data_IF_572365431796
#
_entry.id   IF_572365431796
#
_cell.length_a   1.000
_cell.length_b   1.000
_cell.length_c   1.000
_cell.angle_alpha   90.00
_cell.angle_beta   90.00
_cell.angle_gamma   90.00
#
_symmetry.space_group_name_H-M   'P 1'
#
loop_
_entity.id
_entity.type
_entity.pdbx_description
1 polymer ?
#
# COMPACT_ATOMS: atom_id res chain seq x y z
N UNK A 1 -31.95 12.25 24.17
CA UNK A 1 -33.26 12.43 23.38
C UNK A 1 -32.44 13.44 22.39
N UNK A 2 -32.83 13.96 21.03
CA UNK A 2 -32.28 15.22 20.17
C UNK A 2 -33.98 15.87 20.89
N UNK A 3 -33.80 17.34 21.24
CA UNK A 3 -34.76 17.92 21.88
C UNK A 3 -36.10 18.14 20.39
N UNK A 4 -37.58 18.04 20.43
CA UNK A 4 -38.63 18.54 20.07
C UNK A 4 -38.10 19.43 18.97
N UNK A 5 -37.95 20.54 19.58
CA UNK A 5 -37.73 21.95 19.23
C UNK A 5 -36.59 21.96 18.05
N UNK A 6 -35.21 21.36 17.99
CA UNK A 6 -34.58 21.33 16.82
C UNK A 6 -34.83 20.48 16.12
N UNK A 7 -35.75 19.53 16.07
CA UNK A 7 -36.28 19.11 14.83
C UNK A 7 -37.45 19.72 14.12
N UNK A 8 -38.14 20.04 14.89
CA UNK A 8 -39.05 21.54 14.47
C UNK A 8 -38.36 22.22 13.51
N UNK A 9 -37.93 22.67 14.13
CA UNK A 9 -36.59 23.78 13.62
C UNK A 9 -35.87 23.89 12.18
N UNK A 10 -35.70 22.33 12.05
CA UNK A 10 -34.80 21.80 10.90
C UNK A 10 -35.91 21.64 9.96
N UNK A 11 -36.83 20.82 10.06
CA UNK A 11 -38.00 20.37 8.97
C UNK A 11 -38.33 21.67 8.28
N UNK A 12 -38.84 22.66 9.54
CA UNK A 12 -39.13 24.05 8.65
C UNK A 12 -37.48 24.76 7.71
N UNK A 13 -36.88 24.50 7.94
CA UNK A 13 -35.65 25.05 7.05
C UNK A 13 -36.14 24.22 5.92
N UNK A 14 -36.04 23.13 6.46
CA UNK A 14 -35.92 22.02 4.73
C UNK A 14 -36.77 22.67 4.12
N UNK A 15 -38.37 22.34 4.79
CA UNK A 15 -39.43 22.85 3.96
C UNK A 15 -39.81 23.78 3.62
N UNK A 16 -39.56 25.09 3.96
CA UNK A 16 -38.92 26.30 3.25
C UNK A 16 -38.02 26.99 2.23
N UNK A 17 -37.08 25.98 2.40
CA UNK A 17 -35.84 26.08 1.75
C UNK A 17 -35.62 24.44 0.69
N UNK A 18 -37.21 24.63 0.19
CA UNK A 18 -36.87 23.13 -0.43
C UNK A 18 -36.02 22.29 -1.91
N UNK A 19 -36.29 23.54 -2.76
CA UNK A 19 -35.30 23.83 -3.96
C UNK A 19 -34.26 24.04 -3.54
N UNK A 20 -33.80 24.81 -2.91
CA UNK A 20 -32.32 24.88 -2.53
C UNK A 20 -31.44 23.74 -1.72
N UNK A 21 -32.44 23.07 -0.89
CA UNK A 21 -31.91 21.76 -0.53
C UNK A 21 -31.37 20.75 -1.41
N UNK A 22 -33.10 20.87 -2.45
CA UNK A 22 -32.39 19.21 -3.01
C UNK A 22 -32.20 20.18 -4.24
N UNK A 23 -31.33 20.97 -4.83
CA UNK A 23 -30.08 21.18 -5.68
C UNK A 23 -28.94 20.88 -5.25
N UNK A 24 -28.70 21.57 -3.68
CA UNK A 24 -27.59 20.98 -2.58
C UNK A 24 -27.24 19.53 -2.65
N UNK A 25 -28.76 18.95 -2.59
CA UNK A 25 -28.58 17.47 -2.70
C UNK A 25 -27.99 16.46 -3.78
N UNK A 26 -28.78 17.45 -4.74
CA UNK A 26 -28.49 16.76 -6.19
C UNK A 26 -27.08 17.10 -6.37
N UNK A 27 -26.13 18.13 -6.30
CA UNK A 27 -25.25 18.16 -6.49
C UNK A 27 -23.93 17.75 -5.84
N UNK A 28 -24.11 17.46 -4.50
CA UNK A 28 -23.64 16.80 -3.76
C UNK A 28 -23.73 14.98 -4.29
N UNK A 29 -25.11 14.54 -4.53
CA UNK A 29 -24.89 13.28 -5.10
C UNK A 29 -24.19 13.00 -6.60
N UNK A 30 -24.08 14.52 -7.69
CA UNK A 30 -23.22 14.61 -8.58
C UNK A 30 -22.33 14.36 -8.54
N UNK A 31 -21.42 15.31 -7.78
CA UNK A 31 -20.13 15.07 -6.88
C UNK A 31 -19.47 13.72 -6.61
N UNK A 32 -20.37 12.94 -5.70
CA UNK A 32 -19.92 11.68 -5.11
C UNK A 32 -19.89 10.72 -6.52
N UNK A 33 -20.78 10.80 -7.32
CA UNK A 33 -20.88 10.16 -8.84
C UNK A 33 -19.51 10.61 -9.38
N UNK A 34 -19.21 11.23 -10.08
CA UNK A 34 -18.15 11.72 -10.54
C UNK A 34 -16.70 11.63 -9.56
N UNK A 35 -16.96 11.49 -8.42
CA UNK A 35 -15.73 11.24 -7.66
C UNK A 35 -15.47 9.48 -7.91
N UNK A 36 -16.37 8.65 -7.58
CA UNK A 36 -16.48 6.92 -7.92
C UNK A 36 -15.55 6.85 -9.45
N UNK A 37 -15.40 7.02 -10.15
CA UNK A 37 -14.61 7.24 -11.35
C UNK A 37 -13.06 6.87 -11.14
N UNK A 38 -12.79 7.57 -9.97
CA UNK A 38 -11.55 8.06 -10.03
C UNK A 38 -10.92 6.75 -8.59
N UNK A 39 -11.96 5.91 -8.40
CA UNK A 39 -11.74 4.76 -6.77
C UNK A 39 -10.91 3.55 -7.75
N UNK A 40 -9.80 3.08 -6.84
CA UNK A 40 -8.97 2.62 -7.06
C UNK A 40 -8.89 1.16 -6.02
N UNK A 41 -9.76 0.50 -6.43
CA UNK A 41 -9.60 -0.56 -5.27
C UNK A 41 -8.23 -1.45 -5.37
N UNK A 42 -7.29 -1.80 -4.49
CA UNK A 42 -6.07 -2.33 -4.60
C UNK A 42 -6.21 -3.44 -3.81
N UNK A 43 -6.24 -4.58 -2.98
CA UNK A 43 -5.69 -5.70 -2.23
C UNK A 43 -4.52 -5.76 -1.94
N UNK A 44 -3.67 -4.45 -1.70
CA UNK A 44 -2.55 -4.45 -0.89
C UNK A 44 -2.29 -4.42 0.36
N UNK A 45 -1.41 -5.42 0.35
CA UNK A 45 -1.59 -5.84 1.98
C UNK A 45 -0.47 -4.94 3.05
N UNK A 46 0.11 -4.21 2.40
CA UNK A 46 0.33 -2.42 3.08
C UNK A 46 -0.65 -1.92 3.66
N UNK A 47 -1.84 -1.92 3.43
CA UNK A 47 -2.72 -0.92 3.69
C UNK A 47 -3.61 -1.19 4.71
N UNK A 48 -3.00 -2.62 5.31
CA UNK A 48 -3.33 -2.95 6.67
C UNK A 48 -2.11 -1.88 7.71
N UNK A 49 -1.52 -1.86 7.83
CA UNK A 49 -0.72 -1.18 8.14
C UNK A 49 -1.06 0.31 8.69
N UNK A 50 -0.71 1.17 9.65
CA UNK A 50 -1.51 2.64 9.97
C UNK A 50 -0.25 3.34 9.35
N UNK A 51 -0.46 3.34 7.95
CA UNK A 51 0.23 3.61 6.64
C UNK A 51 -0.42 5.07 7.11
N UNK A 52 0.62 6.53 6.20
CA UNK A 52 0.13 7.90 5.97
C UNK A 52 -1.27 8.15 5.66
N UNK A 53 -2.78 8.33 6.06
CA UNK A 53 -3.77 8.35 5.73
C UNK A 53 -4.05 9.39 4.89
N UNK A 54 -4.40 8.95 3.17
CA UNK A 54 -4.22 9.98 1.97
C UNK A 54 -6.10 10.05 1.53
N UNK A 55 -6.32 11.21 1.25
CA UNK A 55 -7.87 11.16 0.74
C UNK A 55 -7.33 12.22 -0.66
N UNK A 56 -8.09 10.76 -1.50
CA UNK A 56 -7.94 11.36 -2.82
C UNK A 56 -9.26 12.14 -3.26
N UNK A 57 -9.13 13.43 -3.59
CA UNK A 57 -10.42 14.24 -4.36
C UNK A 57 -9.89 14.61 -5.72
N UNK A 58 -10.75 14.90 -6.87
CA UNK A 58 -10.33 15.36 -8.00
C UNK A 58 -9.37 14.76 -8.82
N UNK A 59 -9.04 13.25 -8.19
CA UNK A 59 -7.96 12.70 -8.91
C UNK A 59 -6.69 12.57 -8.30
N UNK A 60 -6.59 13.97 -7.84
CA UNK A 60 -5.43 14.64 -6.79
C UNK A 60 -5.73 13.69 -5.27
N UNK A 61 -4.07 14.07 -4.95
CA UNK A 61 -4.12 12.69 -3.28
C UNK A 61 -3.35 14.14 -2.34
N UNK A 62 -4.14 13.95 -1.29
CA UNK A 62 -4.22 14.67 -0.31
C UNK A 62 -3.59 13.71 0.98
N UNK A 63 -2.36 13.54 1.67
CA UNK A 63 -2.23 12.99 3.22
C UNK A 63 -2.80 14.17 4.49
N UNK A 64 -3.57 13.74 5.02
CA UNK A 64 -4.40 14.43 6.14
C UNK A 64 -3.74 13.83 7.19
N UNK A 65 -3.08 12.69 7.43
CA UNK A 65 -2.20 12.46 8.86
C UNK A 65 -1.02 11.14 7.70
N UNK A 66 0.12 12.01 9.27
CA UNK A 66 1.27 11.23 8.83
C UNK A 66 1.36 9.51 9.28
N UNK A 67 1.47 8.89 8.61
CA UNK A 67 1.92 7.15 9.10
C UNK A 67 2.79 7.47 10.26
N UNK A 68 2.72 6.08 10.88
CA UNK A 68 3.47 5.93 12.15
C UNK A 68 5.34 5.74 11.52
N UNK A 69 6.46 5.99 12.21
CA UNK A 69 7.54 6.18 11.95
C UNK A 69 8.16 4.84 11.18
N UNK A 70 7.75 3.42 12.07
CA UNK A 70 8.46 2.41 10.96
C UNK A 70 7.93 2.13 10.31
N UNK A 71 6.85 2.55 9.76
CA UNK A 71 6.13 2.74 8.03
C UNK A 71 7.17 3.16 7.35
N UNK A 72 7.79 4.62 7.07
CA UNK A 72 8.46 5.53 6.55
C UNK A 72 9.46 4.69 6.68
N UNK A 73 10.40 4.08 7.58
CA UNK A 73 11.59 3.57 7.50
C UNK A 73 11.41 2.27 6.52
N UNK A 74 10.53 1.60 6.81
CA UNK A 74 9.77 0.06 6.33
C UNK A 74 9.90 0.68 4.54
N UNK A 75 9.30 1.70 3.72
CA UNK A 75 8.88 2.52 2.82
C UNK A 75 10.14 2.90 2.33
N UNK A 76 11.13 2.80 3.21
CA UNK A 76 12.90 3.19 2.54
C UNK A 76 13.41 2.14 2.06
N UNK A 77 13.64 1.50 3.08
CA UNK A 77 13.94 0.08 2.84
C UNK A 77 13.62 -0.79 1.77
N UNK A 78 12.26 -0.81 1.51
CA UNK A 78 11.47 -1.63 0.45
C UNK A 78 11.80 -0.76 -0.97
N UNK A 79 12.46 0.53 -1.05
CA UNK A 79 12.94 0.75 -2.43
C UNK A 79 14.04 0.46 -2.95
N UNK A 80 14.90 -0.04 -1.82
CA UNK A 80 16.34 -0.93 -1.72
C UNK A 80 16.59 -2.57 -2.16
N UNK A 81 15.27 -3.24 -1.01
CA UNK A 81 15.26 -4.04 -0.85
C UNK A 81 14.09 -5.40 -1.69
N UNK A 82 13.34 -4.35 -2.22
CA UNK A 82 12.24 -4.56 -2.68
C UNK A 82 10.80 -4.84 -1.32
N UNK A 83 10.26 -5.49 -1.92
CA UNK A 83 8.93 -6.03 -1.27
C UNK A 83 8.85 -6.75 -0.14
N UNK A 84 8.23 -7.43 1.10
CA UNK A 84 8.04 -8.06 2.24
C UNK A 84 8.31 -9.65 1.25
N UNK A 85 7.85 -9.74 0.41
CA UNK A 85 7.78 -11.35 -0.35
C UNK A 85 9.42 -11.66 -1.21
N UNK A 86 10.52 -10.88 -0.46
CA UNK A 86 11.88 -11.22 -1.36
C UNK A 86 12.92 -11.37 0.09
N UNK A 87 13.05 -12.41 -0.70
CA UNK A 87 15.21 -13.13 0.35
C UNK A 87 15.66 -12.84 -0.53
N UNK A 88 16.62 -12.01 0.89
CA UNK A 88 18.28 -11.50 0.22
C UNK A 88 19.15 -13.04 0.72
N UNK A 89 19.82 -13.24 0.55
CA UNK A 89 21.00 -14.66 1.21
C UNK A 89 22.03 -14.00 0.65
N UNK A 90 22.89 -13.64 1.83
CA UNK A 90 24.53 -13.01 1.34
C UNK A 90 25.02 -14.41 1.60
N UNK A 91 26.49 -14.23 1.16
CA UNK A 91 27.41 -15.26 1.74
C UNK A 91 28.73 -14.42 1.60
N UNK A 92 29.13 -14.37 2.55
CA UNK A 92 30.38 -13.32 2.78
C UNK A 92 31.88 -14.80 3.23
N UNK A 93 32.89 -13.85 2.23
CA UNK A 93 34.61 -14.96 2.50
C UNK A 93 35.54 -13.95 3.64
N UNK A 94 35.59 -14.30 4.78
CA UNK A 94 36.34 -13.94 5.68
C UNK A 94 37.88 -13.61 4.92
N UNK A 95 38.25 -14.05 3.74
CA UNK A 95 40.28 -14.23 3.37
C UNK A 95 39.66 -14.25 1.82
N UNK A 96 40.20 -13.58 1.09
CA UNK A 96 40.62 -13.36 -0.22
C UNK A 96 38.97 -12.90 -0.95
N UNK A 97 38.61 -13.93 -1.93
CA UNK A 97 37.95 -13.10 -3.36
C UNK A 97 36.59 -14.26 -3.54
N UNK A 98 35.50 -13.59 -3.98
CA UNK A 98 34.40 -14.52 -3.84
C UNK A 98 34.30 -15.27 -4.88
N UNK A 99 35.54 -15.01 -6.33
CA UNK A 99 35.90 -15.81 -7.09
C UNK A 99 36.65 -17.34 -7.01
N UNK A 100 36.11 -17.80 -5.89
CA UNK A 100 37.13 -18.89 -5.64
C UNK A 100 35.73 -20.53 -6.10
N UNK A 101 36.77 -21.71 -6.73
CA UNK A 101 35.61 -22.30 -6.77
C UNK A 101 35.41 -23.23 -5.62
N UNK A 102 35.43 -23.28 -4.34
CA UNK A 102 34.83 -23.52 -3.48
C UNK A 102 33.85 -22.84 -2.98
N UNK A 103 33.50 -21.12 -3.03
CA UNK A 103 33.06 -20.27 -2.83
C UNK A 103 31.31 -20.46 -3.70
N UNK A 104 32.17 -20.26 -4.75
CA UNK A 104 31.25 -21.09 -6.20
C UNK A 104 30.26 -22.11 -6.05
N UNK A 105 31.32 -23.51 -5.28
CA UNK A 105 30.54 -24.90 -5.21
C UNK A 105 29.06 -24.13 -3.86
N UNK A 106 29.95 -23.44 -3.19
CA UNK A 106 28.87 -23.31 -1.85
C UNK A 106 27.77 -22.82 -2.01
N UNK A 107 28.09 -21.54 -3.12
CA UNK A 107 26.98 -20.70 -3.56
C UNK A 107 26.06 -21.56 -4.25
N UNK A 108 26.55 -22.40 -5.22
CA UNK A 108 25.84 -23.09 -6.34
C UNK A 108 24.72 -24.40 -5.14
N UNK A 109 25.23 -24.82 -4.20
CA UNK A 109 24.62 -25.42 -3.38
C UNK A 109 23.18 -24.75 -2.81
N UNK A 110 23.67 -23.50 -1.77
CA UNK A 110 22.75 -22.41 -1.80
C UNK A 110 21.84 -22.62 -2.52
N UNK A 111 22.05 -22.04 -3.51
CA UNK A 111 20.73 -22.01 -4.80
C UNK A 111 19.98 -22.92 -4.91
N UNK A 112 20.22 -24.18 -5.26
CA UNK A 112 19.78 -24.77 -5.30
C UNK A 112 18.78 -25.41 -4.15
N UNK A 113 19.28 -25.75 -3.13
CA UNK A 113 18.17 -25.81 -2.01
C UNK A 113 17.17 -24.58 -1.86
N UNK A 114 17.66 -22.76 -2.25
CA UNK A 114 16.38 -22.30 -2.43
C UNK A 114 15.42 -22.48 -3.43
N UNK A 115 16.00 -23.10 -4.49
CA UNK A 115 15.64 -23.48 -5.67
C UNK A 115 14.25 -24.20 -5.59
N UNK A 116 14.24 -25.51 -4.25
CA UNK A 116 13.84 -27.07 -3.75
C UNK A 116 12.83 -26.37 -3.05
N UNK A 117 12.74 -25.05 -2.43
CA UNK A 117 11.86 -24.68 -1.08
C UNK A 117 10.31 -24.34 -1.57
N UNK A 118 9.40 -25.23 -1.10
CA UNK A 118 8.62 -24.79 -1.54
C UNK A 118 7.75 -23.61 -0.89
N UNK A 119 7.45 -22.94 -2.17
CA UNK A 119 7.07 -21.49 -2.42
C UNK A 119 7.40 -20.57 -2.75
N UNK A 120 8.97 -21.14 -3.52
CA UNK A 120 9.75 -20.33 -4.13
C UNK A 120 9.55 -20.44 -5.49
N UNK A 121 9.66 -19.17 -5.81
CA UNK A 121 9.67 -18.96 -7.67
C UNK A 121 10.72 -19.44 -8.41
N UNK A 122 11.33 -20.53 -8.86
CA UNK A 122 12.49 -20.99 -9.53
C UNK A 122 12.68 -19.82 -10.54
N UNK A 123 11.96 -19.45 -11.04
CA UNK A 123 12.14 -18.29 -12.60
C UNK A 123 12.72 -16.72 -11.91
N UNK A 124 12.16 -16.60 -10.50
CA UNK A 124 12.97 -15.63 -9.87
C UNK A 124 13.68 -15.45 -8.73
N UNK A 125 14.84 -16.11 -8.58
CA UNK A 125 15.84 -16.53 -8.18
C UNK A 125 16.96 -15.93 -9.30
N UNK A 126 17.79 -14.88 -8.28
CA UNK A 126 18.78 -14.33 -8.92
C UNK A 126 20.38 -14.56 -8.90
N UNK A 127 21.02 -15.48 -8.86
CA UNK A 127 22.84 -15.69 -8.34
C UNK A 127 23.38 -15.52 -8.74
N UNK A 128 24.77 -15.39 -8.53
CA UNK A 128 25.98 -15.39 -9.28
C UNK A 128 26.23 -16.89 -9.55
N UNK A 129 25.73 -17.50 -9.53
CA UNK A 129 26.33 -18.99 -9.51
C UNK A 129 24.49 -19.73 -10.62
N UNK A 130 23.98 -19.24 -10.54
CA UNK A 130 22.82 -19.40 -11.35
C UNK A 130 22.98 -19.15 -12.79
N UNK A 131 22.79 -20.30 -13.77
CA UNK A 131 22.80 -20.03 -15.18
C UNK A 131 22.06 -19.29 -15.93
#
# INVERSE_FOLDING_TARGET
MIPKRWIEAYLRFLLRNRLAVAVVVAVMTVFFAAELRYIKVVPQFLDFYPGPSQVRLFGHEYTWRKGHPYINIYNTFRRMFGSANILTVILEVKHGDVYNPTTLQKLDVITKRIVETKGVVPYQVLSIAHP
#
